data_IF_834857348440
#
_entry.id   IF_834857348440
#
_cell.length_a   1.000
_cell.length_b   1.000
_cell.length_c   1.000
_cell.angle_alpha   90.00
_cell.angle_beta   90.00
_cell.angle_gamma   90.00
#
_symmetry.space_group_name_H-M   'P 1'
#
loop_
_entity.id
_entity.type
_entity.pdbx_description
1 polymer ?
#
# COMPACT_ATOMS: atom_id res chain seq x y z
N UNK A 1 -19.69 -2.57 -3.85
CA UNK A 1 -19.19 -3.02 -5.00
C UNK A 1 -17.26 -3.23 -4.70
N UNK A 2 -17.75 -4.48 -4.70
CA UNK A 2 -15.94 -5.01 -3.91
C UNK A 2 -14.93 -5.55 -5.41
N UNK A 3 -14.04 -5.28 -5.66
CA UNK A 3 -13.17 -5.82 -5.92
C UNK A 3 -11.98 -6.44 -5.22
N UNK A 4 -11.70 -8.01 -6.20
CA UNK A 4 -10.27 -8.50 -5.56
C UNK A 4 -9.09 -8.18 -6.40
N UNK A 5 -8.14 -7.91 -6.07
CA UNK A 5 -6.91 -7.39 -7.33
C UNK A 5 -5.82 -8.38 -6.88
N UNK A 6 -5.53 -9.17 -7.80
CA UNK A 6 -4.34 -10.09 -8.56
C UNK A 6 -3.18 -9.23 -8.69
N UNK A 7 -1.77 -9.23 -7.95
CA UNK A 7 -0.36 -8.58 -8.57
C UNK A 7 0.68 -9.77 -8.68
N UNK A 8 1.25 -9.22 -9.29
CA UNK A 8 2.86 -10.12 -9.80
C UNK A 8 3.69 -10.19 -8.45
N UNK A 9 3.85 -11.78 -8.09
CA UNK A 9 4.56 -12.45 -6.57
C UNK A 9 5.65 -11.42 -6.95
N UNK A 10 5.84 -10.85 -5.62
CA UNK A 10 7.20 -9.42 -4.94
C UNK A 10 6.19 -8.14 -5.29
N UNK A 11 5.40 -7.98 -5.53
CA UNK A 11 4.85 -6.34 -5.62
C UNK A 11 5.02 -5.56 -4.57
N UNK A 12 4.41 -6.75 -3.39
CA UNK A 12 4.45 -5.81 -1.78
C UNK A 12 5.58 -5.23 -1.26
N UNK A 13 7.10 -6.54 -1.59
CA UNK A 13 8.41 -6.54 -1.51
C UNK A 13 8.89 -4.83 -2.16
N UNK A 14 8.42 -4.96 -3.67
CA UNK A 14 8.66 -3.72 -4.35
C UNK A 14 7.86 -2.05 -3.84
N UNK A 15 6.56 -2.18 -3.48
CA UNK A 15 6.16 -1.27 -2.46
C UNK A 15 6.61 -0.69 -1.38
N UNK A 16 7.22 -1.79 -0.28
CA UNK A 16 8.26 -1.75 1.11
C UNK A 16 9.09 -1.10 0.81
N UNK A 17 9.87 -1.18 -0.86
CA UNK A 17 11.16 -0.17 -0.65
C UNK A 17 10.53 0.99 -0.75
N UNK A 18 9.66 1.57 -1.55
CA UNK A 18 9.68 3.19 -1.19
C UNK A 18 8.43 3.44 -0.14
N UNK A 19 8.54 1.99 0.92
CA UNK A 19 7.13 2.80 1.92
C UNK A 19 7.68 3.96 2.48
N UNK A 20 6.39 4.38 3.38
CA UNK A 20 6.80 5.16 4.44
C UNK A 20 5.28 5.00 5.39
N UNK A 21 5.62 4.84 6.82
CA UNK A 21 4.53 4.47 7.99
C UNK A 21 4.41 5.60 8.59
N UNK A 22 3.19 5.34 9.18
CA UNK A 22 2.81 6.15 9.99
C UNK A 22 3.63 6.55 11.17
N UNK A 23 3.24 7.46 11.84
CA UNK A 23 4.23 8.45 12.80
C UNK A 23 3.66 7.70 14.29
N UNK A 24 2.90 6.66 14.69
CA UNK A 24 2.65 6.32 15.81
C UNK A 24 1.88 5.26 15.29
N UNK A 25 1.92 3.78 15.22
CA UNK A 25 1.19 2.32 16.05
C UNK A 25 1.81 0.96 16.27
N UNK A 26 1.63 0.78 17.05
CA UNK A 26 2.08 -0.48 17.46
C UNK A 26 2.45 -1.43 16.75
N UNK A 27 1.40 -2.02 15.84
CA UNK A 27 1.40 -3.30 14.86
C UNK A 27 2.48 -3.19 13.94
N UNK A 28 2.58 -1.73 13.23
CA UNK A 28 3.15 -1.26 12.02
C UNK A 28 4.44 -0.67 12.35
N UNK A 29 4.72 -0.43 13.51
CA UNK A 29 6.24 0.12 14.26
C UNK A 29 6.98 -1.48 14.77
N UNK A 30 6.75 -2.48 14.62
CA UNK A 30 7.26 -3.60 15.40
C UNK A 30 7.48 -4.15 13.84
N UNK A 31 6.37 -4.39 12.35
CA UNK A 31 6.52 -5.06 11.51
C UNK A 31 7.05 -4.00 10.49
N UNK A 32 7.39 -3.20 10.83
CA UNK A 32 7.88 -2.17 9.82
C UNK A 32 9.00 -0.91 10.13
N UNK A 33 10.16 -1.90 11.69
CA UNK A 33 10.94 -1.27 12.32
C UNK A 33 11.90 -0.18 12.04
N UNK A 34 12.13 -0.91 10.48
CA UNK A 34 13.20 0.09 9.42
C UNK A 34 12.63 1.09 8.94
N UNK A 35 11.09 1.10 8.46
CA UNK A 35 10.57 2.36 7.35
C UNK A 35 10.51 3.53 8.23
N UNK A 36 11.00 4.52 7.15
CA UNK A 36 10.73 5.75 7.67
C UNK A 36 9.18 6.03 7.79
N UNK A 37 9.42 6.92 8.47
CA UNK A 37 8.08 7.65 9.26
C UNK A 37 7.78 8.50 7.83
N UNK A 38 6.01 9.30 7.91
CA UNK A 38 5.24 9.48 6.90
C UNK A 38 6.08 11.08 6.98
N UNK A 39 6.07 11.51 6.00
CA UNK A 39 5.95 13.32 5.89
C UNK A 39 5.43 14.43 4.91
N UNK A 40 4.95 15.29 5.06
CA UNK A 40 4.15 16.04 3.86
C UNK A 40 4.76 15.77 2.06
N UNK A 41 4.06 15.51 1.30
CA UNK A 41 4.87 15.92 -0.28
C UNK A 41 5.03 14.36 -0.11
N UNK A 42 4.99 13.30 0.63
CA UNK A 42 5.06 11.81 0.07
C UNK A 42 4.14 11.16 -0.71
N UNK A 43 3.36 11.18 -1.41
CA UNK A 43 2.41 11.12 -2.43
C UNK A 43 2.92 10.87 -3.93
N UNK A 44 3.78 11.43 -4.38
CA UNK A 44 4.20 11.24 -6.09
C UNK A 44 5.34 10.25 -5.52
N UNK A 45 5.86 9.87 -4.28
CA UNK A 45 7.29 9.11 -4.74
C UNK A 45 7.08 8.04 -3.97
N UNK A 46 6.32 7.93 -3.09
CA UNK A 46 6.53 6.39 -1.87
C UNK A 46 4.96 6.12 -1.60
N UNK A 47 4.56 4.97 -1.18
CA UNK A 47 3.60 4.52 -0.76
C UNK A 47 3.53 4.58 0.56
N UNK A 48 2.38 4.72 1.28
CA UNK A 48 2.13 4.93 3.18
C UNK A 48 1.52 3.52 3.17
N UNK A 49 2.07 3.14 4.44
CA UNK A 49 1.73 1.64 4.93
C UNK A 49 1.17 2.43 6.08
N UNK A 50 -0.22 2.25 6.40
CA UNK A 50 -0.70 3.04 7.67
C UNK A 50 -1.82 1.64 8.08
N UNK A 51 -1.58 1.39 9.79
CA UNK A 51 -2.42 0.45 10.57
C UNK A 51 -4.09 1.75 10.47
N UNK A 52 -4.62 0.57 10.18
CA UNK A 52 -6.19 0.97 10.65
C UNK A 52 -6.75 -0.07 11.53
N UNK A 53 -7.22 0.28 12.58
CA UNK A 53 -8.18 -1.05 13.84
C UNK A 53 -7.00 -1.89 14.22
N UNK A 54 -7.05 -3.40 13.02
CA UNK A 54 -6.38 -4.94 13.20
C UNK A 54 -5.76 -4.80 11.78
N UNK A 55 -5.33 -3.77 10.45
CA UNK A 55 -5.34 -4.08 9.37
C UNK A 55 -4.15 -3.10 9.05
N UNK A 56 -3.21 -3.59 7.72
CA UNK A 56 -2.38 -2.38 7.72
C UNK A 56 -2.83 -1.98 6.05
N UNK A 57 -3.05 -0.89 6.08
CA UNK A 57 -3.48 -0.78 4.56
C UNK A 57 -2.09 0.34 4.04
N UNK A 58 -2.45 -0.30 2.28
CA UNK A 58 -1.20 0.60 1.87
C UNK A 58 -2.38 1.69 0.62
N UNK A 59 -1.31 3.15 1.01
CA UNK A 59 -2.27 3.68 0.44
C UNK A 59 -0.93 4.28 -1.10
N UNK A 60 -1.60 4.04 -2.31
CA UNK A 60 -0.28 4.10 -3.10
C UNK A 60 -0.19 5.47 -3.68
N UNK A 61 0.01 6.43 -3.03
CA UNK A 61 0.28 7.64 -3.48
C UNK A 61 -1.19 8.69 -4.10
N UNK A 62 -0.57 9.78 -5.44
CA UNK A 62 -1.58 10.42 -5.54
C UNK A 62 -1.20 10.09 -7.36
N UNK A 63 -2.15 10.65 -8.12
CA UNK A 63 -2.32 10.04 -9.41
C UNK A 63 -0.60 10.84 -9.86
N UNK A 64 -0.22 10.02 -10.77
CA UNK A 64 0.86 10.15 -11.84
C UNK A 64 2.02 9.89 -10.69
N UNK A 65 1.72 8.98 -9.19
CA UNK A 65 2.15 8.85 -8.52
C UNK A 65 3.09 7.62 -8.08
N UNK A 66 4.49 7.32 -8.27
CA UNK A 66 5.32 5.99 -8.79
C UNK A 66 4.92 4.37 -7.96
N UNK A 67 3.27 5.14 -6.60
CA UNK A 67 2.98 3.29 -6.24
C UNK A 67 1.95 2.94 -6.79
N UNK A 68 1.09 3.89 -7.66
CA UNK A 68 0.17 3.77 -8.60
C UNK A 68 0.63 2.71 -10.16
N UNK A 69 2.16 3.38 -10.06
CA UNK A 69 2.41 3.10 -11.79
C UNK A 69 3.41 1.85 -11.44
N UNK A 70 3.87 0.99 -9.96
CA UNK A 70 4.07 0.06 -9.63
C UNK A 70 2.91 -0.66 -9.56
N UNK A 71 2.16 -0.51 -8.70
CA UNK A 71 0.54 -1.54 -8.58
C UNK A 71 0.01 -1.83 -10.23
N UNK A 72 0.29 -0.85 -10.96
CA UNK A 72 -0.65 -0.62 -12.35
C UNK A 72 0.56 -2.08 -13.03
N UNK A 73 1.82 -1.82 -12.94
CA UNK A 73 2.51 -2.38 -14.04
C UNK A 73 2.50 -3.76 -13.72
N UNK A 74 2.16 -4.23 -12.22
CA UNK A 74 2.07 -5.77 -11.68
C UNK A 74 0.85 -6.09 -11.24
N UNK A 75 -0.14 -5.27 -12.27
CA UNK A 75 -1.22 -6.12 -11.87
C UNK A 75 -1.81 -7.25 -12.62
N UNK A 76 -1.95 -8.27 -12.24
CA UNK A 76 -2.05 -9.74 -12.89
C UNK A 76 -3.78 -10.08 -13.34
N UNK A 77 -4.78 -9.61 -12.73
CA UNK A 77 -6.07 -9.84 -12.83
C UNK A 77 -7.36 -8.74 -12.04
N UNK A 78 -7.94 -9.00 -12.04
CA UNK A 78 -9.30 -8.31 -10.91
C UNK A 78 -10.60 -8.72 -11.14
N UNK A 79 -11.30 -9.06 -10.13
CA UNK A 79 -12.58 -10.09 -10.36
C UNK A 79 -13.66 -8.81 -8.75
N UNK A 80 -15.03 -9.18 -10.01
CA UNK A 80 -15.71 -8.47 -8.64
C UNK A 80 -16.41 -9.69 -8.17
N UNK A 81 -16.57 -9.03 -6.54
CA UNK A 81 -16.94 -10.16 -5.66
C UNK A 81 -18.24 -9.24 -5.44
N UNK A 82 -19.58 -10.39 -5.80
CA UNK A 82 -20.48 -9.49 -5.56
C UNK A 82 -21.25 -10.26 -4.11
N UNK A 83 -21.43 -9.07 -3.85
CA UNK A 83 -21.61 -9.12 -1.93
C UNK A 83 -23.54 -9.53 -2.16
N UNK A 84 -23.42 -10.73 -1.51
CA UNK A 84 -24.94 -11.34 -1.52
C UNK A 84 -24.98 -10.36 -0.28
N UNK A 85 -25.68 -9.10 0.14
CA UNK A 85 -26.73 -8.51 0.55
C UNK A 85 -27.91 -9.42 1.23
#
# INVERSE_FOLDING_TARGET
MTVEIKTKPGTLRVLEEIGVKNNSASIIDDLYSNMKHTFSGWGYKFVRFKEEKRQINIQLGQEGGKGLEIFNQNLKKYEFIKENK
#
